data_IF_947393471048
#
_entry.id   IF_947393471048
#
_cell.length_a   1.000
_cell.length_b   1.000
_cell.length_c   1.000
_cell.angle_alpha   90.00
_cell.angle_beta   90.00
_cell.angle_gamma   90.00
#
_symmetry.space_group_name_H-M   'P 1'
#
loop_
_entity.id
_entity.type
_entity.pdbx_description
1 polymer ?
#
# COMPACT_ATOMS: atom_id res chain seq x y z
N UNK A 1 -10.53 6.04 -28.97
CA UNK A 1 -10.57 6.08 -27.56
C UNK A 1 -11.19 4.30 -27.17
N UNK A 2 -12.18 3.44 -28.11
CA UNK A 2 -12.03 2.35 -28.34
C UNK A 2 -11.30 0.80 -28.31
N UNK A 3 -10.41 1.44 -29.40
CA UNK A 3 -9.37 0.46 -29.94
C UNK A 3 -7.97 -0.27 -28.77
N UNK A 4 -7.98 0.84 -27.80
CA UNK A 4 -6.46 1.04 -27.09
C UNK A 4 -7.01 -0.01 -26.01
N UNK A 5 -8.34 -0.06 -25.18
CA UNK A 5 -9.08 -0.83 -24.03
C UNK A 5 -8.95 -2.43 -24.42
N UNK A 6 -8.94 -3.09 -25.32
CA UNK A 6 -9.12 -4.25 -26.12
C UNK A 6 -7.22 -4.33 -26.23
N UNK A 7 -6.58 -3.97 -26.32
CA UNK A 7 -5.12 -4.42 -26.93
C UNK A 7 -4.35 -4.32 -25.59
N UNK A 8 -4.60 -3.67 -24.73
CA UNK A 8 -3.93 -3.95 -23.61
C UNK A 8 -4.00 -4.42 -22.59
N UNK A 9 -5.26 -5.52 -22.65
CA UNK A 9 -5.84 -6.31 -21.58
C UNK A 9 -6.57 -5.98 -20.63
N UNK A 10 -6.63 -4.40 -20.64
CA UNK A 10 -7.62 -3.55 -20.06
C UNK A 10 -9.03 -4.50 -19.78
N UNK A 11 -9.69 -5.28 -20.30
CA UNK A 11 -10.64 -5.65 -19.73
C UNK A 11 -10.54 -6.89 -18.99
N UNK A 12 -9.63 -7.48 -18.79
CA UNK A 12 -9.06 -8.46 -17.71
C UNK A 12 -8.55 -8.15 -16.27
N UNK A 13 -8.06 -6.89 -16.57
CA UNK A 13 -7.83 -6.52 -15.58
C UNK A 13 -9.41 -5.71 -14.36
N UNK A 14 -10.06 -5.13 -14.86
CA UNK A 14 -11.74 -4.77 -14.77
C UNK A 14 -12.41 -5.54 -14.27
N UNK A 15 -11.95 -6.91 -14.42
CA UNK A 15 -13.19 -8.29 -14.30
C UNK A 15 -12.30 -9.24 -13.43
N UNK A 16 -10.77 -8.82 -13.31
CA UNK A 16 -10.31 -9.44 -11.98
C UNK A 16 -10.40 -8.83 -10.30
N UNK A 17 -10.87 -9.40 -9.73
CA UNK A 17 -10.89 -9.21 -8.44
C UNK A 17 -9.65 -8.80 -7.89
N UNK A 18 -8.62 -9.09 -8.53
CA UNK A 18 -6.88 -8.56 -8.17
C UNK A 18 -6.91 -7.31 -7.72
N UNK A 19 -7.20 -6.12 -6.99
CA UNK A 19 -7.26 -4.64 -7.30
C UNK A 19 -6.16 -4.31 -8.55
N UNK A 20 -6.30 -3.09 -8.68
CA UNK A 20 -5.09 -2.28 -9.73
C UNK A 20 -3.87 -1.85 -8.60
N UNK A 21 -2.64 -2.45 -9.62
CA UNK A 21 -1.75 -2.32 -8.92
C UNK A 21 -0.79 -1.29 -10.15
N UNK A 22 -0.17 -0.26 -9.75
CA UNK A 22 0.74 0.61 -10.04
C UNK A 22 1.65 0.20 -10.75
N UNK A 23 2.21 -1.03 -10.37
CA UNK A 23 3.02 -1.75 -10.80
C UNK A 23 2.53 -2.63 -12.49
N UNK A 24 1.19 -2.93 -12.24
CA UNK A 24 0.84 -3.44 -13.37
C UNK A 24 0.31 -2.22 -14.50
N UNK A 25 -0.27 -1.47 -13.84
CA UNK A 25 -0.52 -0.04 -14.90
C UNK A 25 1.15 0.31 -15.59
N UNK A 26 1.94 0.23 -14.83
CA UNK A 26 3.24 0.73 -15.41
C UNK A 26 3.72 -0.26 -16.68
N UNK A 27 3.53 -1.43 -16.19
CA UNK A 27 3.72 -2.78 -17.39
C UNK A 27 3.18 -2.49 -18.10
N UNK A 28 1.68 -2.31 -18.39
CA UNK A 28 0.66 -2.45 -19.38
C UNK A 28 1.33 -0.84 -20.62
N UNK A 29 1.75 0.44 -19.72
CA UNK A 29 2.11 1.43 -20.55
C UNK A 29 3.48 1.90 -20.19
N UNK A 30 4.63 0.78 -20.30
CA UNK A 30 5.88 1.53 -20.78
C UNK A 30 6.42 2.46 -20.89
N UNK A 31 5.64 2.97 -22.55
CA UNK A 31 5.88 4.09 -23.02
C UNK A 31 5.66 5.38 -21.84
N UNK A 32 4.73 5.17 -20.67
CA UNK A 32 4.65 6.03 -19.97
C UNK A 32 5.40 6.49 -18.69
N UNK A 33 6.26 5.39 -18.84
CA UNK A 33 7.26 5.48 -17.23
C UNK A 33 7.89 6.41 -17.44
N UNK A 34 8.22 7.02 -16.39
CA UNK A 34 9.40 8.23 -16.89
C UNK A 34 9.04 9.75 -17.07
N UNK A 35 7.67 9.21 -18.26
CA UNK A 35 6.91 10.62 -18.55
C UNK A 35 5.77 11.06 -17.54
N UNK A 36 5.71 10.87 -16.80
CA UNK A 36 4.71 11.15 -15.58
C UNK A 36 5.28 10.91 -14.30
N UNK A 37 4.99 12.08 -13.59
CA UNK A 37 5.31 12.30 -12.27
C UNK A 37 4.65 10.91 -11.29
N UNK A 38 3.60 10.18 -11.29
CA UNK A 38 2.85 9.29 -10.55
C UNK A 38 2.01 8.45 -11.42
N UNK A 39 1.93 7.04 -11.19
CA UNK A 39 1.32 6.28 -11.45
C UNK A 39 0.49 5.68 -10.15
N UNK A 40 -0.51 5.51 -10.14
CA UNK A 40 -1.08 5.46 -9.05
C UNK A 40 -2.50 4.07 -8.93
N UNK A 41 -3.53 3.93 -7.81
CA UNK A 41 -5.08 3.56 -8.43
C UNK A 41 -5.73 4.64 -7.45
N UNK A 42 -6.64 4.97 -8.14
CA UNK A 42 -7.38 5.94 -7.56
C UNK A 42 -7.75 6.21 -6.10
N UNK A 43 -7.95 5.02 -5.35
CA UNK A 43 -8.54 4.51 -3.59
C UNK A 43 -6.71 4.91 -2.96
N UNK A 44 -5.65 4.94 -3.18
CA UNK A 44 -4.55 5.69 -2.63
C UNK A 44 -4.55 7.21 -2.78
N UNK A 45 -5.23 7.89 -4.08
CA UNK A 45 -4.81 9.36 -4.23
C UNK A 45 -6.01 9.66 -3.18
N UNK A 46 -7.29 8.54 -3.33
CA UNK A 46 -8.45 9.20 -2.43
C UNK A 46 -8.32 9.24 -0.89
N UNK A 47 -7.64 8.68 -0.61
CA UNK A 47 -7.47 8.30 0.99
C UNK A 47 -5.33 9.12 1.15
N UNK A 48 -5.85 9.61 0.10
CA UNK A 48 -4.54 11.17 0.18
C UNK A 48 -4.76 11.99 0.91
N UNK A 49 -6.04 12.33 0.00
CA UNK A 49 -6.92 13.27 0.05
C UNK A 49 -7.78 13.86 1.22
N UNK A 50 -7.76 12.42 1.79
CA UNK A 50 -8.93 12.38 2.85
C UNK A 50 -8.15 12.49 4.25
N UNK A 51 -6.75 12.89 4.47
CA UNK A 51 -6.14 13.01 5.55
C UNK A 51 -6.18 13.92 6.49
N UNK A 52 -6.30 15.46 5.24
CA UNK A 52 -6.65 16.62 6.04
C UNK A 52 -8.16 16.53 6.67
N UNK A 53 -9.02 15.67 6.25
CA UNK A 53 -10.74 15.56 6.94
C UNK A 53 -10.57 14.65 8.23
N UNK A 54 -9.45 13.87 8.65
CA UNK A 54 -8.81 12.55 9.43
C UNK A 54 -8.21 13.00 10.59
N UNK A 55 -8.94 13.35 11.64
CA UNK A 55 -7.68 13.81 13.14
C UNK A 55 -6.54 12.94 13.23
N UNK A 56 -7.18 11.90 13.22
CA UNK A 56 -6.40 10.51 13.28
C UNK A 56 -5.89 9.78 12.15
N UNK A 57 -6.26 10.20 11.11
CA UNK A 57 -6.46 9.44 10.01
C UNK A 57 -4.94 8.67 9.70
N UNK A 58 -4.48 7.65 9.36
CA UNK A 58 -3.32 7.45 9.36
C UNK A 58 -3.34 6.93 7.27
N UNK A 59 -2.07 6.70 6.36
CA UNK A 59 -2.36 5.99 5.37
C UNK A 59 -1.22 5.57 5.37
N UNK A 60 -0.85 4.32 5.19
CA UNK A 60 0.01 3.55 4.90
C UNK A 60 0.12 3.20 2.91
N UNK A 61 1.14 3.39 2.43
CA UNK A 61 1.21 3.29 1.35
C UNK A 61 2.96 2.63 0.67
N UNK A 62 2.60 1.43 -0.41
CA UNK A 62 4.03 1.01 -0.89
C UNK A 62 4.03 2.24 -2.29
N UNK A 63 5.75 2.61 -1.69
CA UNK A 63 5.63 3.59 -2.90
C UNK A 63 7.56 3.36 -3.95
N UNK A 64 7.31 3.12 -5.13
CA UNK A 64 8.33 2.68 -5.84
C UNK A 64 8.70 3.40 -6.60
N UNK A 65 9.79 3.81 -6.88
CA UNK A 65 10.47 4.66 -7.95
C UNK A 65 11.27 3.84 -8.98
N UNK A 66 10.64 3.85 -10.51
CA UNK A 66 10.68 3.75 -11.60
C UNK A 66 11.35 4.81 -12.39
N UNK A 67 12.87 4.77 -12.52
CA UNK A 67 13.15 5.94 -13.29
C UNK A 67 12.68 7.81 -12.71
N UNK A 68 12.14 8.22 -13.25
CA UNK A 68 11.52 9.52 -12.53
C UNK A 68 9.91 9.54 -11.77
N UNK A 69 9.23 8.46 -12.38
CA UNK A 69 8.02 8.20 -11.87
C UNK A 69 7.94 7.39 -10.96
N UNK A 70 7.29 7.82 -10.04
CA UNK A 70 6.47 7.19 -8.46
C UNK A 70 5.27 6.36 -8.32
N UNK A 71 5.89 4.90 -8.53
CA UNK A 71 4.67 4.10 -8.43
C UNK A 71 3.87 3.94 -7.18
N UNK A 72 2.40 4.22 -6.54
CA UNK A 72 1.52 4.30 -5.44
C UNK A 72 0.79 3.33 -5.44
N UNK A 73 1.01 2.32 -4.78
CA UNK A 73 -0.03 1.18 -3.73
C UNK A 73 -0.35 0.87 -2.67
N UNK A 74 -1.68 0.70 -2.30
CA UNK A 74 -2.18 0.13 -1.14
C UNK A 74 -1.73 -0.60 -0.75
N UNK A 75 -1.21 -0.22 0.76
CA UNK A 75 -0.14 -1.03 1.90
C UNK A 75 -1.56 -1.26 3.25
N UNK A 76 -1.94 -2.06 3.04
CA UNK A 76 -2.22 -2.70 4.88
C UNK A 76 -1.38 -3.23 5.72
N UNK A 77 -0.79 -2.23 6.56
CA UNK A 77 0.59 -3.10 6.79
C UNK A 77 0.29 -4.22 8.16
N UNK A 78 -1.18 -3.97 8.96
CA UNK A 78 -2.09 -4.96 9.64
C UNK A 78 -2.38 -6.10 8.81
N UNK A 79 -2.41 -6.26 7.60
CA UNK A 79 -3.25 -7.53 7.02
C UNK A 79 -1.41 -8.24 6.69
N UNK A 80 -0.13 -7.37 5.72
CA UNK A 80 0.88 -8.22 6.24
C UNK A 80 1.39 -8.50 7.51
N UNK A 81 1.46 -7.86 8.11
CA UNK A 81 2.04 -8.20 9.94
C UNK A 81 0.87 -9.79 10.24
N UNK A 82 -0.19 -9.88 9.48
CA UNK A 82 -0.68 -11.36 9.85
C UNK A 82 -0.32 -12.08 9.05
N UNK A 83 -0.06 -12.31 7.81
CA UNK A 83 0.78 -12.93 6.89
C UNK A 83 1.83 -13.73 7.79
N UNK A 84 2.30 -15.39 6.60
CA UNK A 84 3.43 -15.54 7.45
C UNK A 84 4.79 -15.61 6.59
N UNK A 85 4.52 -15.80 5.39
CA UNK A 85 5.51 -14.72 4.47
C UNK A 85 6.12 -13.54 4.65
N UNK A 86 5.69 -12.55 5.40
CA UNK A 86 6.20 -11.60 5.94
C UNK A 86 7.16 -11.43 7.48
N UNK A 87 7.67 -12.34 7.90
CA UNK A 87 7.99 -12.39 8.93
C UNK A 87 9.09 -11.61 9.26
N UNK A 88 9.91 -10.79 8.40
CA UNK A 88 10.91 -10.11 8.65
C UNK A 88 10.25 -8.61 8.52
N UNK A 89 8.86 -8.61 8.03
CA UNK A 89 8.06 -7.32 8.32
C UNK A 89 7.79 -6.92 9.85
N UNK A 90 7.15 -8.50 10.28
CA UNK A 90 7.01 -8.73 11.93
C UNK A 90 8.12 -8.59 12.93
N UNK A 91 9.21 -9.17 12.17
CA UNK A 91 10.54 -8.79 13.01
C UNK A 91 10.86 -7.51 13.43
N UNK A 92 10.91 -6.03 11.75
CA UNK A 92 11.11 -5.28 11.46
C UNK A 92 10.45 -4.43 12.88
N UNK A 93 8.90 -4.33 13.07
CA UNK A 93 7.78 -4.10 13.58
C UNK A 93 8.18 -3.96 15.33
N UNK A 94 8.69 -5.28 15.79
CA UNK A 94 8.89 -5.71 17.15
C UNK A 94 10.27 -5.18 17.51
N UNK A 95 11.38 -5.33 16.29
CA UNK A 95 13.06 -4.48 16.80
C UNK A 95 12.70 -2.87 16.84
N UNK A 96 12.21 -2.12 15.96
CA UNK A 96 12.16 -1.05 15.81
C UNK A 96 11.06 0.01 15.87
N UNK A 97 10.00 -0.62 16.38
CA UNK A 97 8.69 0.20 16.69
C UNK A 97 8.38 -0.06 18.13
N UNK A 98 8.24 -1.05 18.63
CA UNK A 98 8.09 -2.20 20.03
C UNK A 98 9.31 -1.06 20.89
N UNK A 99 10.71 -1.40 20.33
CA UNK A 99 11.68 -0.77 21.17
C UNK A 99 11.90 0.42 21.68
N UNK A 100 11.34 1.31 20.48
CA UNK A 100 11.16 3.24 20.61
C UNK A 100 9.70 3.37 21.23
N UNK A 101 9.24 2.78 21.65
CA UNK A 101 7.73 3.29 22.15
C UNK A 101 7.96 3.12 23.58
N UNK A 102 7.07 4.26 24.59
CA UNK A 102 7.01 4.68 25.65
C UNK A 102 6.76 2.99 26.15
N UNK A 103 6.30 2.93 27.65
CA UNK A 103 6.49 1.76 28.14
C UNK A 103 4.77 1.55 28.41
N UNK A 104 4.12 3.08 28.20
CA UNK A 104 2.94 3.25 28.48
C UNK A 104 2.14 2.76 26.90
N UNK A 105 2.45 2.97 25.88
CA UNK A 105 2.39 2.63 24.34
C UNK A 105 2.24 1.01 24.28
N UNK A 106 3.43 0.26 24.99
CA UNK A 106 3.55 -0.85 24.90
C UNK A 106 2.61 -2.00 25.46
N UNK A 107 2.12 -1.38 26.80
CA UNK A 107 0.93 -1.64 27.18
C UNK A 107 -0.39 -2.02 26.62
N UNK A 108 -0.49 -0.78 25.85
CA UNK A 108 -1.83 -0.71 25.13
C UNK A 108 -1.98 -1.82 23.82
N UNK A 109 -0.59 -2.08 23.57
CA UNK A 109 -0.28 -3.49 22.62
C UNK A 109 -0.62 -4.77 23.24
N UNK A 110 0.02 -4.94 24.11
CA UNK A 110 -0.52 -6.36 24.87
C UNK A 110 -1.78 -6.80 24.66
N UNK A 111 -2.24 -7.61 24.53
CA UNK A 111 -3.85 -8.15 24.88
C UNK A 111 -3.42 -8.35 26.46
N UNK A 112 -4.23 -8.04 27.40
CA UNK A 112 -4.55 -8.62 28.75
C UNK A 112 -4.41 -9.76 28.58
N UNK A 113 -3.53 -10.54 29.26
CA UNK A 113 -3.42 -11.89 29.57
C UNK A 113 -4.85 -12.50 30.05
N UNK A 114 -5.70 -13.42 30.04
CA UNK A 114 -6.82 -13.31 30.44
C UNK A 114 -6.40 -14.06 32.06
N UNK A 115 -6.90 -13.44 33.04
CA UNK A 115 -6.57 -13.78 34.22
C UNK A 115 -7.29 -15.44 34.64
N UNK A 116 -6.50 -15.96 34.96
CA UNK A 116 -6.35 -17.87 35.69
C UNK A 116 -6.65 -18.77 35.11
#
# INVERSE_FOLDING_TARGET
WGAAIDSYGLKQILTRGTGLSSFRMAHMFPDCVGDVDVISGAECIKKLLKLPYQPNGTVSMMVHRVENTLLLDDFDVYDYLMKSEWSWLKDFFYENILKTMSEQERMALTPSSPSS
#
